data_IF_568946740280
#
_entry.id   IF_568946740280
#
_cell.length_a   1.000
_cell.length_b   1.000
_cell.length_c   1.000
_cell.angle_alpha   90.00
_cell.angle_beta   90.00
_cell.angle_gamma   90.00
#
_symmetry.space_group_name_H-M   'P 1'
#
loop_
_entity.id
_entity.type
_entity.pdbx_description
1 polymer ?
#
# COMPACT_ATOMS: atom_id res chain seq x y z
N UNK A 1 19.41 -22.12 14.40
CA UNK A 1 18.79 -20.30 14.30
C UNK A 1 17.18 -20.73 13.92
N UNK A 2 16.52 -20.41 14.95
CA UNK A 2 15.65 -19.70 14.27
C UNK A 2 15.30 -18.43 13.90
N UNK A 3 14.88 -18.46 12.63
CA UNK A 3 14.65 -17.30 11.93
C UNK A 3 13.55 -16.20 12.23
N UNK A 4 13.67 -15.76 12.91
CA UNK A 4 12.40 -15.03 13.87
C UNK A 4 11.78 -14.15 12.40
N UNK A 5 10.71 -14.40 12.21
CA UNK A 5 10.03 -13.60 11.44
C UNK A 5 9.31 -12.40 11.69
N UNK A 6 10.18 -11.20 11.92
CA UNK A 6 9.80 -9.64 12.11
C UNK A 6 8.63 -9.34 10.95
N UNK A 7 7.34 -9.63 11.44
CA UNK A 7 6.08 -9.25 10.44
C UNK A 7 6.35 -7.99 10.10
N UNK A 8 6.88 -7.73 9.13
CA UNK A 8 7.13 -6.22 8.03
C UNK A 8 5.70 -6.16 7.98
N UNK A 9 5.81 -4.91 8.10
CA UNK A 9 4.21 -4.18 7.22
C UNK A 9 4.84 -3.18 6.54
N UNK A 10 4.27 -3.20 5.41
CA UNK A 10 4.49 -2.03 4.42
C UNK A 10 3.32 -1.34 3.49
N UNK A 11 2.59 0.27 3.93
CA UNK A 11 1.85 0.55 2.87
C UNK A 11 1.94 0.13 1.65
N UNK A 12 0.95 0.07 0.83
CA UNK A 12 0.55 0.04 -0.86
C UNK A 12 1.21 1.14 -1.39
N UNK A 13 1.10 2.19 -1.29
CA UNK A 13 1.46 3.71 -1.61
C UNK A 13 3.24 3.45 -1.41
N UNK A 14 3.89 3.33 -0.45
CA UNK A 14 5.31 2.75 -0.64
C UNK A 14 5.82 1.82 -1.59
N UNK A 15 4.95 0.89 -1.69
CA UNK A 15 5.38 -0.24 -2.90
C UNK A 15 5.13 0.07 -4.17
N UNK A 16 4.07 0.73 -4.75
CA UNK A 16 4.09 1.90 -5.54
C UNK A 16 5.01 2.56 -6.08
N UNK A 17 5.38 3.30 -4.96
CA UNK A 17 6.30 4.25 -5.38
C UNK A 17 7.72 4.18 -5.43
N UNK A 18 8.24 2.86 -4.49
CA UNK A 18 9.33 1.90 -5.09
C UNK A 18 9.19 1.05 -6.62
N UNK A 19 8.15 0.49 -7.01
CA UNK A 19 7.72 0.04 -8.28
C UNK A 19 8.45 0.75 -9.29
N UNK A 20 7.45 1.80 -9.17
CA UNK A 20 7.85 3.26 -10.47
C UNK A 20 9.05 3.46 -10.40
N UNK A 21 9.68 3.73 -9.52
CA UNK A 21 11.33 4.54 -9.26
C UNK A 21 12.27 3.11 -9.69
N UNK A 22 12.07 1.67 -9.63
CA UNK A 22 12.76 0.43 -10.35
C UNK A 22 12.42 0.84 -11.78
N UNK A 23 10.90 0.70 -12.03
CA UNK A 23 10.51 0.68 -13.68
C UNK A 23 10.92 1.87 -14.14
N UNK A 24 11.54 2.79 -14.02
CA UNK A 24 12.07 3.54 -14.26
C UNK A 24 13.43 3.46 -14.55
N UNK A 25 13.93 3.47 -13.81
CA UNK A 25 15.72 3.51 -13.48
C UNK A 25 16.46 1.53 -14.17
N UNK A 26 15.46 0.75 -14.07
CA UNK A 26 15.92 -0.48 -13.95
C UNK A 26 15.37 -1.42 -14.95
N UNK A 27 14.08 -0.82 -15.58
CA UNK A 27 13.25 -1.48 -16.45
C UNK A 27 12.70 -2.59 -16.08
N UNK A 28 11.77 -2.98 -16.71
CA UNK A 28 10.34 -3.71 -16.73
C UNK A 28 10.87 -5.00 -15.77
N UNK A 29 11.90 -6.27 -16.16
CA UNK A 29 11.99 -6.84 -15.79
C UNK A 29 12.83 -7.56 -14.28
N UNK A 30 12.94 -6.36 -13.54
CA UNK A 30 13.66 -5.84 -12.52
C UNK A 30 12.14 -5.15 -11.36
N UNK A 31 11.76 -4.35 -12.22
CA UNK A 31 10.03 -4.25 -11.31
C UNK A 31 9.23 -5.42 -11.31
N UNK A 32 9.26 -6.16 -12.12
CA UNK A 32 7.91 -7.37 -12.13
C UNK A 32 9.18 -8.60 -10.72
N UNK A 33 10.15 -8.80 -11.07
CA UNK A 33 10.98 -9.33 -9.86
C UNK A 33 10.92 -8.94 -8.42
N UNK A 34 11.11 -7.79 -8.41
CA UNK A 34 10.64 -7.02 -6.97
C UNK A 34 9.36 -7.27 -6.42
N UNK A 35 8.19 -6.89 -7.33
CA UNK A 35 6.95 -7.15 -6.79
C UNK A 35 6.88 -8.97 -6.33
N UNK A 36 7.24 -9.45 -7.39
CA UNK A 36 7.20 -11.07 -7.07
C UNK A 36 7.95 -11.22 -5.58
N UNK A 37 9.06 -10.86 -5.50
CA UNK A 37 9.49 -10.68 -4.10
C UNK A 37 9.40 -9.77 -3.42
N UNK A 38 8.39 -8.86 -3.09
CA UNK A 38 8.20 -7.99 -2.12
C UNK A 38 7.00 -8.83 -1.40
N UNK A 39 5.80 -9.49 -1.93
CA UNK A 39 4.68 -9.58 -1.30
C UNK A 39 5.09 -11.16 -0.89
N UNK A 40 6.44 -11.71 -0.81
CA UNK A 40 7.16 -12.95 -0.36
C UNK A 40 7.39 -12.61 1.45
N UNK A 41 7.45 -11.72 1.62
CA UNK A 41 8.11 -11.49 3.33
C UNK A 41 7.55 -10.12 3.85
N UNK A 42 6.41 -9.53 2.95
CA UNK A 42 5.25 -8.21 4.20
C UNK A 42 4.26 -8.79 3.67
N UNK A 43 3.58 -8.17 4.62
CA UNK A 43 1.67 -7.35 4.93
C UNK A 43 2.01 -6.53 4.22
N UNK A 44 0.96 -6.40 3.51
CA UNK A 44 0.39 -5.40 2.84
C UNK A 44 -1.05 -4.66 3.31
N UNK A 45 0.01 -3.32 4.04
CA UNK A 45 -1.62 -2.74 4.77
C UNK A 45 -1.91 -1.47 3.71
N UNK A 46 -3.38 -1.52 3.06
CA UNK A 46 -4.12 -0.17 2.05
C UNK A 46 -4.45 0.44 3.91
N UNK A 47 -3.96 1.20 3.40
CA UNK A 47 -4.68 2.96 4.58
C UNK A 47 -5.62 3.59 3.98
N UNK A 48 -6.77 2.29 3.33
CA UNK A 48 -8.03 3.50 2.72
C UNK A 48 -8.27 4.09 4.33
N UNK A 49 -8.50 5.31 4.38
CA UNK A 49 -9.22 6.04 5.09
C UNK A 49 -10.25 5.12 5.48
N UNK A 50 -10.82 4.57 6.63
CA UNK A 50 -12.31 4.51 7.57
C UNK A 50 -12.67 6.07 7.37
N UNK A 51 -13.08 6.74 6.33
CA UNK A 51 -14.23 7.97 6.71
C UNK A 51 -15.67 6.98 7.39
N UNK A 52 -15.34 6.73 8.93
CA UNK A 52 -16.54 6.89 9.67
C UNK A 52 -17.41 7.65 9.27
N UNK A 53 -18.84 7.67 8.53
CA UNK A 53 -19.49 8.56 8.23
C UNK A 53 -20.30 8.90 9.69
N UNK A 54 -20.05 9.78 10.22
CA UNK A 54 -20.51 10.21 11.29
C UNK A 54 -20.29 11.95 10.85
N UNK A 55 -21.19 12.17 10.69
CA UNK A 55 -21.77 13.71 10.03
C UNK A 55 -23.12 13.56 9.42
N UNK A 56 -23.97 13.68 10.57
CA UNK A 56 -25.44 13.50 10.67
C UNK A 56 -25.58 15.60 9.53
N UNK A 57 -25.40 15.66 8.69
CA UNK A 57 -25.75 17.13 8.09
C UNK A 57 -27.26 17.01 7.67
N UNK A 58 -28.18 17.06 8.28
CA UNK A 58 -29.77 17.90 7.74
C UNK A 58 -29.73 18.69 6.01
N UNK A 59 -29.79 17.97 5.45
CA UNK A 59 -30.57 18.89 4.44
C UNK A 59 -31.57 19.88 4.53
N UNK A 60 -31.11 20.78 5.10
CA UNK A 60 -32.14 22.16 5.41
C UNK A 60 -32.28 22.77 3.82
N UNK A 61 -33.43 21.97 3.17
CA UNK A 61 -34.49 22.82 2.19
C UNK A 61 -34.70 24.17 2.39
N UNK A 62 -34.06 25.26 1.57
CA UNK A 62 -34.74 26.55 1.67
C UNK A 62 -34.22 27.05 0.37
N UNK A 63 -35.22 27.62 -0.12
CA UNK A 63 -36.36 27.99 -0.06
C UNK A 63 -36.85 26.89 -1.19
#
# INVERSE_FOLDING_TARGET
>A
MQQENLGVVVTYTTVLEAYTLILYRLGNETAKTFLQQIFTGVELVNRSTKLTQTHPYSLKLFP
#
